data_IF_687559408826
#
_entry.id   IF_687559408826
#
_cell.length_a   1.000
_cell.length_b   1.000
_cell.length_c   1.000
_cell.angle_alpha   90.00
_cell.angle_beta   90.00
_cell.angle_gamma   90.00
#
_symmetry.space_group_name_H-M   'P 1'
#
loop_
_entity.id
_entity.type
_entity.pdbx_description
1 polymer ?
#
# COMPACT_ATOMS: atom_id res chain seq x y z
N UNK A 1 6.85 -18.81 -12.39
CA UNK A 1 8.20 -20.16 -12.60
C UNK A 1 9.06 -19.04 -12.11
N UNK A 2 9.82 -19.39 -10.88
CA UNK A 2 11.14 -18.49 -9.88
C UNK A 2 12.34 -19.56 -10.31
N UNK A 3 13.60 -19.48 -10.49
CA UNK A 3 14.52 -20.04 -9.25
C UNK A 3 15.50 -21.35 -10.43
N UNK A 4 15.09 -21.54 -11.68
CA UNK A 4 15.08 -22.45 -12.39
C UNK A 4 16.60 -22.51 -12.71
N UNK A 5 17.37 -23.00 -12.25
CA UNK A 5 18.66 -23.25 -12.26
C UNK A 5 19.05 -23.86 -13.66
N UNK A 6 19.93 -23.64 -14.82
CA UNK A 6 20.12 -24.13 -16.13
C UNK A 6 21.38 -25.17 -15.95
N UNK A 7 20.36 -26.23 -15.17
CA UNK A 7 22.08 -27.26 -15.00
C UNK A 7 22.39 -27.90 -16.37
N UNK A 8 23.27 -28.03 -16.87
CA UNK A 8 24.11 -29.00 -17.81
C UNK A 8 23.84 -30.13 -17.56
N UNK A 9 22.86 -30.95 -17.88
CA UNK A 9 22.57 -32.38 -17.74
C UNK A 9 23.16 -33.41 -18.84
N UNK A 10 23.74 -34.24 -18.67
CA UNK A 10 24.06 -35.00 -19.31
C UNK A 10 22.96 -36.11 -20.61
N UNK A 11 22.68 -36.61 -21.90
CA UNK A 11 21.90 -36.85 -22.54
C UNK A 11 21.18 -38.21 -22.01
N UNK A 12 21.57 -38.58 -21.57
CA UNK A 12 21.29 -39.47 -20.43
C UNK A 12 20.24 -39.66 -19.42
N UNK A 13 20.52 -38.39 -18.63
CA UNK A 13 19.70 -37.90 -17.47
C UNK A 13 18.76 -36.90 -17.41
N UNK A 14 18.60 -36.50 -18.81
CA UNK A 14 18.01 -36.10 -19.38
C UNK A 14 16.46 -36.77 -20.24
N UNK A 15 17.34 -38.05 -21.04
CA UNK A 15 16.01 -38.65 -21.29
C UNK A 15 15.49 -39.58 -20.02
N UNK A 16 16.19 -40.07 -19.18
CA UNK A 16 15.11 -40.49 -17.51
C UNK A 16 14.51 -39.03 -16.87
N UNK A 17 15.05 -38.01 -17.06
CA UNK A 17 13.76 -37.14 -17.00
C UNK A 17 12.22 -36.92 -17.79
N UNK A 18 12.85 -36.98 -18.95
CA UNK A 18 11.53 -36.89 -19.91
C UNK A 18 10.62 -38.02 -19.57
N UNK A 19 11.64 -39.10 -19.29
CA UNK A 19 10.68 -40.49 -19.10
C UNK A 19 10.00 -40.30 -18.04
N UNK A 20 10.44 -39.73 -17.07
CA UNK A 20 9.83 -39.56 -15.79
C UNK A 20 8.50 -38.37 -15.56
N UNK A 21 8.83 -37.28 -16.39
CA UNK A 21 7.64 -36.41 -16.34
C UNK A 21 6.48 -37.14 -17.59
N UNK A 22 6.80 -37.81 -17.90
CA UNK A 22 5.83 -38.22 -19.17
C UNK A 22 4.62 -39.48 -18.42
N UNK A 23 5.42 -39.99 -17.88
CA UNK A 23 5.22 -40.83 -16.65
C UNK A 23 3.95 -40.22 -15.65
N UNK A 24 4.71 -39.13 -14.83
CA UNK A 24 3.78 -38.59 -14.18
C UNK A 24 2.54 -37.32 -14.89
N UNK A 25 2.74 -37.00 -15.92
CA UNK A 25 1.77 -36.35 -16.89
C UNK A 25 0.67 -37.41 -17.14
N UNK A 26 0.77 -38.29 -17.39
CA UNK A 26 -0.04 -39.08 -18.16
C UNK A 26 -0.78 -39.48 -16.76
N UNK A 27 0.10 -39.95 -15.96
CA UNK A 27 -1.00 -40.05 -14.34
C UNK A 27 -1.94 -38.87 -14.01
N UNK A 28 -1.17 -37.54 -14.00
CA UNK A 28 -2.01 -36.33 -13.70
C UNK A 28 -3.30 -36.57 -15.13
N UNK A 29 -3.14 -36.78 -15.78
CA UNK A 29 -4.27 -36.32 -17.10
C UNK A 29 -4.76 -37.42 -16.35
N UNK A 30 -5.01 -38.78 -16.40
CA UNK A 30 -5.90 -39.74 -15.94
C UNK A 30 -6.72 -39.47 -14.92
N UNK A 31 -5.76 -38.72 -13.81
CA UNK A 31 -6.41 -37.77 -12.77
C UNK A 31 -7.76 -36.65 -12.90
N UNK A 32 -7.43 -35.90 -13.78
CA UNK A 32 -8.59 -34.88 -14.24
C UNK A 32 -9.11 -35.63 -15.23
N UNK A 33 -9.21 -36.31 -15.51
CA UNK A 33 -10.39 -36.79 -16.70
C UNK A 33 -11.18 -37.96 -16.03
N UNK A 34 -10.93 -38.21 -14.98
CA UNK A 34 -11.93 -39.15 -13.52
C UNK A 34 -12.42 -37.96 -12.69
N UNK A 35 -11.74 -36.83 -12.44
CA UNK A 35 -12.33 -35.90 -11.71
C UNK A 35 -13.37 -35.06 -12.14
N UNK A 36 -13.00 -34.95 -13.67
CA UNK A 36 -13.96 -34.21 -14.66
C UNK A 36 -15.69 -34.52 -14.57
N UNK A 37 -14.80 -36.18 -15.17
CA UNK A 37 -16.35 -37.21 -14.88
C UNK A 37 -17.02 -37.31 -13.92
N UNK A 38 -16.23 -37.58 -12.74
CA UNK A 38 -17.47 -36.93 -11.33
C UNK A 38 -18.07 -36.08 -11.03
N UNK A 39 -17.09 -34.95 -11.47
CA UNK A 39 -18.02 -33.88 -11.20
C UNK A 39 -18.71 -33.69 -12.51
N UNK A 40 -18.91 -33.89 -13.42
CA UNK A 40 -20.16 -33.53 -14.68
C UNK A 40 -21.46 -34.69 -14.30
N UNK A 41 -21.25 -36.12 -13.48
CA UNK A 41 -22.06 -36.79 -12.91
C UNK A 41 -22.63 -36.76 -11.41
N UNK A 42 -22.47 -35.18 -11.30
CA UNK A 42 -22.63 -35.57 -9.64
C UNK A 42 -21.84 -36.04 -8.37
N UNK A 43 -21.04 -37.13 -8.71
CA UNK A 43 -20.40 -37.79 -7.62
C UNK A 43 -19.60 -37.24 -6.75
N UNK A 44 -20.21 -36.42 -5.95
CA UNK A 44 -19.61 -35.33 -5.01
C UNK A 44 -19.50 -36.05 -3.54
N UNK A 45 -18.14 -37.33 -3.81
CA UNK A 45 -17.90 -38.06 -2.39
C UNK A 45 -16.19 -38.39 -2.08
N UNK A 46 -16.10 -38.95 -1.20
CA UNK A 46 -14.76 -38.85 -0.35
C UNK A 46 -13.82 -39.33 -1.44
N UNK A 47 -13.97 -40.38 -2.52
CA UNK A 47 -12.85 -40.43 -3.42
C UNK A 47 -12.65 -39.32 -4.45
N UNK A 48 -13.94 -38.50 -4.53
CA UNK A 48 -13.10 -37.29 -5.45
C UNK A 48 -12.65 -35.97 -4.62
N UNK A 49 -12.31 -35.84 -3.27
CA UNK A 49 -11.79 -35.43 -2.26
C UNK A 49 -10.77 -36.25 -2.62
N UNK A 50 -10.00 -37.40 -2.54
CA UNK A 50 -8.79 -38.27 -2.10
C UNK A 50 -8.25 -37.80 -3.77
N UNK A 51 -8.81 -37.94 -4.89
CA UNK A 51 -8.23 -37.70 -5.93
C UNK A 51 -8.16 -36.25 -6.15
N UNK A 52 -8.72 -35.36 -5.87
CA UNK A 52 -8.28 -33.56 -6.24
C UNK A 52 -7.34 -33.65 -4.76
N UNK A 53 -7.04 -34.02 -3.74
CA UNK A 53 -6.02 -34.03 -2.72
C UNK A 53 -4.71 -34.16 -3.29
N UNK A 54 -4.87 -35.65 -4.05
CA UNK A 54 -3.53 -36.22 -4.57
C UNK A 54 -2.89 -35.17 -6.11
N UNK A 55 -3.36 -34.63 -6.27
CA UNK A 55 -3.45 -33.69 -7.48
C UNK A 55 -2.85 -32.34 -6.71
N UNK A 56 -3.49 -31.37 -6.08
CA UNK A 56 -3.63 -30.46 -5.32
C UNK A 56 -2.28 -30.62 -4.14
N UNK A 57 -1.69 -31.48 -3.42
CA UNK A 57 -0.56 -31.78 -2.69
C UNK A 57 0.89 -31.56 -3.93
N UNK A 58 0.79 -31.66 -4.92
CA UNK A 58 1.27 -31.72 -5.81
C UNK A 58 1.79 -30.29 -6.96
N UNK A 59 0.58 -29.92 -6.74
CA UNK A 59 0.09 -28.82 -7.78
C UNK A 59 -0.90 -27.80 -7.10
N UNK A 60 -0.79 -27.03 -6.09
CA UNK A 60 -1.44 -26.11 -5.17
C UNK A 60 -2.35 -25.03 -5.89
N UNK A 61 -1.66 -25.22 -7.25
CA UNK A 61 -2.10 -23.51 -8.17
C UNK A 61 -3.43 -23.86 -9.16
N UNK A 62 -3.58 -25.59 -9.22
CA UNK A 62 -4.92 -25.67 -9.66
C UNK A 62 -6.50 -24.95 -8.84
N UNK A 63 -6.62 -24.04 -9.35
CA UNK A 63 -7.90 -23.43 -8.30
C UNK A 63 -9.15 -24.02 -8.72
N UNK A 64 -9.32 -24.65 -9.44
CA UNK A 64 -10.62 -25.57 -9.92
C UNK A 64 -10.74 -26.61 -9.10
N UNK A 65 -9.24 -27.38 -8.86
CA UNK A 65 -9.74 -28.00 -7.86
C UNK A 65 -9.92 -28.04 -6.28
N UNK A 66 -9.64 -26.90 -6.32
CA UNK A 66 -9.84 -25.82 -4.36
C UNK A 66 -11.51 -25.60 -4.96
N UNK A 67 -11.84 -25.44 -5.82
CA UNK A 67 -13.84 -25.43 -6.18
C UNK A 67 -14.34 -26.39 -5.98
N UNK A 68 -13.69 -27.58 -6.54
CA UNK A 68 -14.43 -29.08 -6.38
C UNK A 68 -14.92 -29.84 -5.24
N UNK A 69 -13.17 -29.36 -4.50
CA UNK A 69 -13.34 -30.25 -2.76
C UNK A 69 -14.74 -29.04 -2.20
N UNK A 70 -15.07 -27.50 -2.31
CA UNK A 70 -15.65 -26.96 -1.82
C UNK A 70 -16.83 -27.53 -1.91
N UNK A 71 -17.30 -27.54 -3.23
CA UNK A 71 -18.95 -28.24 -3.67
C UNK A 71 -18.90 -29.68 -3.08
N UNK A 72 -18.09 -30.50 -2.96
CA UNK A 72 -18.12 -31.97 -1.84
C UNK A 72 -18.93 -31.42 -0.78
N UNK A 73 -17.72 -30.74 0.25
CA UNK A 73 -18.38 -29.85 1.41
C UNK A 73 -19.62 -29.22 1.58
N UNK A 74 -20.21 -28.51 0.69
CA UNK A 74 -21.31 -27.69 0.21
C UNK A 74 -22.70 -28.40 1.28
N UNK A 75 -22.24 -30.10 0.13
CA UNK A 75 -23.02 -30.87 0.02
C UNK A 75 -22.73 -31.91 1.29
N UNK A 76 -21.69 -32.18 1.78
CA UNK A 76 -21.04 -32.79 3.03
C UNK A 76 -22.13 -31.69 4.39
N UNK A 77 -21.87 -30.53 4.27
CA UNK A 77 -22.58 -29.54 5.17
C UNK A 77 -24.48 -29.41 5.21
N UNK A 78 -24.58 -29.54 3.97
CA UNK A 78 -26.03 -30.16 3.72
C UNK A 78 -26.96 -31.29 4.26
N UNK A 79 -26.13 -32.33 3.93
CA UNK A 79 -25.97 -33.67 4.31
C UNK A 79 -25.73 -34.05 5.95
N UNK A 80 -25.18 -32.73 6.62
CA UNK A 80 -24.92 -33.00 8.12
C UNK A 80 -24.12 -34.17 8.74
N UNK A 81 -22.99 -34.71 7.99
CA UNK A 81 -22.06 -35.41 7.98
C UNK A 81 -21.95 -35.86 9.66
N UNK A 82 -21.66 -36.82 9.88
CA UNK A 82 -21.04 -36.76 11.67
C UNK A 82 -19.84 -36.84 11.82
N UNK A 83 -18.96 -36.82 10.71
CA UNK A 83 -17.47 -36.39 10.92
C UNK A 83 -16.51 -35.22 10.40
N UNK A 84 -16.91 -34.33 10.54
CA UNK A 84 -16.43 -33.07 10.00
C UNK A 84 -15.52 -32.69 10.43
N UNK A 85 -15.12 -33.01 12.23
CA UNK A 85 -13.78 -32.14 12.66
C UNK A 85 -12.57 -33.40 12.24
N UNK A 86 -13.28 -34.53 11.77
CA UNK A 86 -12.09 -35.70 11.05
C UNK A 86 -11.76 -34.79 9.53
N UNK A 87 -12.36 -34.54 9.28
CA UNK A 87 -12.63 -33.97 7.67
C UNK A 87 -11.76 -32.59 7.33
N UNK A 88 -12.52 -32.03 8.74
CA UNK A 88 -11.14 -30.26 9.15
C UNK A 88 -10.15 -30.63 8.86
N UNK A 89 -9.95 -31.38 10.08
CA UNK A 89 -8.28 -31.88 9.95
C UNK A 89 -7.68 -32.51 8.86
N UNK A 90 -8.42 -33.41 7.93
CA UNK A 90 -7.55 -33.53 6.73
C UNK A 90 -7.86 -32.19 5.78
N UNK A 91 -8.44 -31.51 5.63
CA UNK A 91 -8.52 -30.44 5.07
C UNK A 91 -6.87 -29.52 4.95
N UNK A 92 -7.13 -28.71 6.67
CA UNK A 92 -5.71 -28.37 7.09
C UNK A 92 -4.62 -28.99 6.62
N UNK A 93 -4.57 -30.64 7.02
CA UNK A 93 -2.97 -31.04 6.72
C UNK A 93 -2.81 -31.03 5.23
N UNK A 94 -4.17 -31.00 4.29
CA UNK A 94 -4.19 -31.16 2.43
C UNK A 94 -3.43 -29.56 2.47
N UNK A 95 -3.65 -28.59 2.72
CA UNK A 95 -3.72 -27.06 2.43
C UNK A 95 -1.90 -26.78 3.06
N UNK A 96 -1.75 -27.18 4.12
CA UNK A 96 -0.27 -27.53 4.58
C UNK A 96 0.62 -28.60 3.40
N UNK A 97 0.74 -29.28 3.55
CA UNK A 97 1.15 -29.88 2.60
C UNK A 97 1.35 -29.16 1.63
N UNK A 98 0.04 -28.74 0.58
CA UNK A 98 0.29 -27.81 -0.33
C UNK A 98 1.01 -26.54 -0.16
N UNK A 99 1.32 -25.71 0.89
CA UNK A 99 1.88 -24.29 1.10
C UNK A 99 3.21 -25.05 1.47
N UNK A 100 3.46 -26.12 1.91
CA UNK A 100 5.27 -26.61 1.97
C UNK A 100 5.76 -26.91 0.62
N UNK A 101 4.74 -27.52 -0.31
CA UNK A 101 4.89 -27.48 -1.56
C UNK A 101 4.79 -26.19 -2.69
N UNK A 102 4.51 -25.68 -2.26
CA UNK A 102 4.50 -23.93 -2.67
C UNK A 102 3.73 -23.04 -1.66
N UNK A 103 4.78 -22.44 -1.28
CA UNK A 103 4.17 -21.12 0.18
C UNK A 103 3.55 -19.92 -0.42
N UNK A 104 3.48 -19.76 -1.97
CA UNK A 104 3.37 -18.47 -2.80
C UNK A 104 1.61 -19.55 -3.23
N UNK A 105 0.86 -20.06 -2.92
CA UNK A 105 -0.12 -20.34 -3.65
C UNK A 105 -1.17 -19.65 -2.80
N UNK A 106 -2.06 -18.90 -4.31
CA UNK A 106 -2.91 -17.90 -3.72
C UNK A 106 -4.28 -19.23 -3.27
N UNK A 107 -4.55 -20.43 -4.21
CA UNK A 107 -5.20 -21.40 -3.94
C UNK A 107 -5.62 -22.08 -2.69
N UNK A 108 -4.09 -22.13 -2.00
CA UNK A 108 -3.80 -23.72 -1.38
C UNK A 108 -4.13 -21.99 0.29
N UNK A 109 -3.58 -21.07 0.16
CA UNK A 109 -4.02 -19.94 1.41
C UNK A 109 -5.52 -19.93 1.67
N UNK A 110 -6.27 -19.05 -0.18
CA UNK A 110 -7.74 -18.93 0.01
C UNK A 110 -8.36 -20.29 0.49
N UNK A 111 -8.30 -21.70 -0.06
CA UNK A 111 -9.13 -22.30 0.73
C UNK A 111 -8.72 -22.67 2.17
N UNK A 112 -7.35 -22.92 2.49
CA UNK A 112 -7.18 -22.70 3.95
C UNK A 112 -8.09 -21.74 4.66
N UNK A 113 -8.36 -20.51 4.44
CA UNK A 113 -9.18 -19.33 4.88
C UNK A 113 -10.52 -19.77 5.05
N UNK A 114 -10.82 -20.39 4.14
CA UNK A 114 -12.29 -21.09 3.91
C UNK A 114 -12.76 -21.97 4.67
N UNK A 115 -11.71 -22.51 5.19
CA UNK A 115 -11.99 -24.04 5.56
C UNK A 115 -12.00 -23.85 7.47
N UNK A 116 -11.03 -22.67 7.40
CA UNK A 116 -10.74 -22.19 9.00
C UNK A 116 -12.52 -21.13 9.47
N UNK A 117 -13.11 -20.91 8.29
CA UNK A 117 -14.42 -20.14 8.65
C UNK A 117 -15.59 -20.95 8.75
N UNK A 118 -15.43 -22.14 7.41
CA UNK A 118 -16.40 -22.64 7.26
C UNK A 118 -17.38 -23.93 8.27
N UNK A 119 -15.81 -24.38 8.96
CA UNK A 119 -15.71 -25.87 9.74
C UNK A 119 -16.01 -25.36 10.88
N UNK A 120 -16.82 -26.06 11.61
CA UNK A 120 -17.58 -25.86 13.22
C UNK A 120 -15.98 -26.31 13.99
N UNK A 121 -16.05 -25.13 14.74
CA UNK A 121 -14.86 -25.75 16.17
C UNK A 121 -13.58 -25.74 16.02
N UNK A 122 -12.89 -24.79 14.64
CA UNK A 122 -11.58 -24.28 14.10
C UNK A 122 -10.67 -23.86 15.23
N UNK A 123 -9.49 -24.18 15.74
CA UNK A 123 -8.42 -23.80 16.71
C UNK A 123 -7.88 -22.33 16.04
N UNK A 124 -8.08 -21.32 16.45
CA UNK A 124 -7.48 -19.96 15.81
C UNK A 124 -6.16 -19.73 16.32
N UNK A 125 -5.61 -20.37 17.74
CA UNK A 125 -4.95 -19.74 18.54
C UNK A 125 -3.70 -20.94 17.81
N UNK A 126 -4.34 -22.34 17.53
CA UNK A 126 -2.72 -23.24 16.86
C UNK A 126 -3.00 -22.79 15.41
N UNK A 127 -3.92 -21.85 14.40
CA UNK A 127 -3.77 -21.30 13.29
C UNK A 127 -2.39 -20.19 13.52
N UNK A 128 -2.83 -19.38 14.61
CA UNK A 128 -1.45 -17.99 14.71
C UNK A 128 0.28 -18.89 14.76
N UNK A 129 0.00 -20.13 15.28
CA UNK A 129 1.19 -21.03 15.44
C UNK A 129 1.76 -21.36 14.13
N UNK A 130 0.61 -21.74 13.55
CA UNK A 130 1.52 -21.33 11.76
C UNK A 130 1.98 -20.94 11.19
N UNK A 131 0.57 -19.99 11.44
CA UNK A 131 1.59 -18.43 10.59
C UNK A 131 3.03 -18.02 11.27
N UNK A 132 3.65 -18.26 12.72
CA UNK A 132 4.37 -18.03 13.01
C UNK A 132 5.39 -18.91 12.24
N UNK A 133 5.40 -20.33 11.93
CA UNK A 133 6.05 -21.17 11.38
C UNK A 133 6.53 -20.73 9.72
N UNK A 134 5.50 -20.81 9.45
CA UNK A 134 5.51 -20.21 7.49
C UNK A 134 6.47 -18.78 7.96
N UNK A 135 6.51 -18.09 8.50
CA UNK A 135 6.69 -16.66 8.81
C UNK A 135 8.83 -17.05 8.78
N UNK A 136 8.84 -18.05 10.04
CA UNK A 136 9.83 -18.37 10.30
C UNK A 136 10.64 -18.82 9.12
N UNK A 137 10.17 -19.44 7.94
CA UNK A 137 10.57 -20.36 6.58
C UNK A 137 10.74 -19.16 5.88
N UNK A 138 9.76 -18.12 5.53
CA UNK A 138 9.64 -17.52 4.50
C UNK A 138 9.22 -15.74 5.23
N UNK A 139 10.11 -14.67 5.68
CA UNK A 139 9.50 -13.89 6.15
C UNK A 139 8.90 -12.51 5.90
N UNK A 140 9.16 -12.92 4.51
CA UNK A 140 8.66 -12.15 3.55
C UNK A 140 7.67 -12.37 2.69
N UNK A 141 6.86 -13.40 3.11
CA UNK A 141 6.06 -14.28 2.59
C UNK A 141 5.03 -13.54 2.83
N UNK A 142 3.75 -12.60 2.14
CA UNK A 142 3.14 -11.70 2.27
C UNK A 142 2.19 -12.71 2.33
N UNK A 143 1.50 -13.61 1.61
CA UNK A 143 0.61 -14.76 1.81
C UNK A 143 0.32 -14.71 3.15
N UNK A 144 1.52 -14.96 3.71
CA UNK A 144 1.24 -15.49 5.25
C UNK A 144 0.86 -14.87 6.10
N UNK A 145 1.35 -13.26 5.61
CA UNK A 145 1.28 -12.12 6.20
C UNK A 145 0.08 -11.58 6.25
N UNK A 146 -0.62 -11.43 5.19
CA UNK A 146 -2.20 -11.58 4.94
C UNK A 146 -3.04 -12.61 5.67
N UNK A 147 -2.86 -13.46 5.55
CA UNK A 147 -3.47 -14.63 5.96
C UNK A 147 -3.38 -14.77 7.44
N UNK A 148 -2.23 -14.24 8.49
CA UNK A 148 -1.94 -13.55 9.51
C UNK A 148 -2.79 -13.22 10.59
N UNK A 149 -3.07 -11.80 9.47
CA UNK A 149 -3.96 -11.01 9.71
C UNK A 149 -5.38 -11.29 9.63
N UNK A 150 -5.62 -12.09 8.75
CA UNK A 150 -7.08 -13.07 8.95
C UNK A 150 -7.16 -13.57 9.81
N UNK A 151 -6.52 -14.31 10.55
CA UNK A 151 -6.24 -15.17 11.73
C UNK A 151 -6.65 -14.27 12.96
N UNK A 152 -5.67 -13.69 12.84
CA UNK A 152 -5.74 -12.32 14.01
C UNK A 152 -7.06 -11.72 14.12
N UNK A 153 -7.94 -11.33 13.77
CA UNK A 153 -9.74 -11.19 13.38
C UNK A 153 -10.38 -11.89 13.96
N UNK A 154 -10.34 -13.36 13.74
CA UNK A 154 -10.93 -14.28 14.19
C UNK A 154 -10.61 -14.83 15.98
N UNK A 155 -9.17 -14.74 16.15
CA UNK A 155 -8.81 -14.94 16.96
C UNK A 155 -8.52 -13.84 18.73
N UNK A 156 -9.39 -13.17 17.97
CA UNK A 156 -9.36 -11.83 19.08
C UNK A 156 -8.10 -11.33 19.19
N UNK A 157 -7.17 -11.57 18.80
CA UNK A 157 -5.84 -10.63 19.09
C UNK A 157 -5.80 -9.72 18.94
N UNK A 158 -5.19 -8.86 20.03
CA UNK A 158 -5.15 -6.81 20.21
C UNK A 158 -4.20 -6.29 19.42
N UNK A 159 -4.61 -5.64 18.93
CA UNK A 159 -3.86 -4.44 17.49
C UNK A 159 -2.12 -4.64 18.59
N UNK A 160 -2.10 -4.25 20.18
CA UNK A 160 -0.64 -4.04 20.82
C UNK A 160 -0.02 -5.37 20.49
N UNK A 161 -0.72 -6.18 20.44
CA UNK A 161 -0.22 -8.13 20.71
C UNK A 161 0.64 -8.22 19.26
N UNK A 162 0.16 -7.75 18.55
CA UNK A 162 0.61 -7.74 16.77
C UNK A 162 1.67 -6.43 16.46
N UNK A 163 1.52 -5.23 17.29
CA UNK A 163 2.70 -4.45 17.66
C UNK A 163 3.88 -4.96 17.82
N UNK A 164 4.25 -5.51 18.95
CA UNK A 164 4.88 -6.29 19.76
C UNK A 164 5.25 -8.00 18.88
N UNK A 165 4.68 -8.40 18.19
CA UNK A 165 5.10 -9.32 17.39
C UNK A 165 5.94 -8.97 15.96
N UNK A 166 5.55 -7.59 14.88
CA UNK A 166 6.31 -6.70 14.71
C UNK A 166 7.69 -6.21 15.37
N UNK A 167 7.57 -5.62 16.33
CA UNK A 167 8.89 -5.62 17.03
C UNK A 167 9.72 -7.09 17.06
N UNK A 168 9.05 -8.32 17.35
CA UNK A 168 10.12 -9.38 17.50
C UNK A 168 10.56 -9.38 16.12
N UNK A 169 9.88 -9.78 15.16
CA UNK A 169 10.08 -9.71 13.88
C UNK A 169 11.45 -8.48 13.20
N UNK A 170 11.16 -8.11 13.47
CA UNK A 170 12.52 -6.60 13.32
C UNK A 170 13.29 -7.22 14.05
N UNK A 171 13.42 -7.48 15.36
CA UNK A 171 14.70 -7.52 16.48
C UNK A 171 15.43 -8.64 15.56
N UNK A 172 14.36 -9.86 15.17
CA UNK A 172 15.31 -10.73 14.89
C UNK A 172 15.97 -10.88 13.14
N UNK A 173 15.58 -10.14 12.19
CA UNK A 173 15.89 -9.41 11.05
C UNK A 173 15.13 -8.33 10.83
N UNK A 174 16.20 -6.92 10.72
CA UNK A 174 15.89 -5.69 10.82
C UNK A 174 15.62 -5.31 8.94
N UNK A 175 16.06 -6.20 8.16
CA UNK A 175 15.91 -6.30 6.75
C UNK A 175 14.43 -6.57 6.38
N UNK A 176 13.49 -7.10 7.31
CA UNK A 176 12.27 -7.77 7.08
C UNK A 176 11.06 -6.48 6.98
N UNK A 177 10.85 -6.10 5.47
CA UNK A 177 9.93 -5.13 5.16
C UNK A 177 8.20 -5.70 5.51
N UNK A 178 8.40 -6.49 5.89
CA UNK A 178 7.32 -6.81 5.97
C UNK A 178 6.61 -7.19 7.22
N UNK A 179 7.36 -6.81 8.25
CA UNK A 179 7.39 -6.56 9.61
C UNK A 179 7.40 -4.69 9.84
N UNK A 180 7.92 -4.25 9.51
CA UNK A 180 8.06 -2.36 9.29
C UNK A 180 6.94 -2.15 8.42
N UNK A 181 6.65 -2.78 7.29
CA UNK A 181 5.08 -2.45 6.70
C UNK A 181 3.99 -2.79 7.57
N UNK A 182 4.08 -3.67 8.29
CA UNK A 182 2.53 -3.80 9.11
C UNK A 182 2.71 -3.39 10.27
N UNK A 183 3.81 -2.85 10.83
CA UNK A 183 4.56 -1.66 12.19
C UNK A 183 3.64 -0.29 11.72
N UNK A 184 3.85 0.19 10.57
CA UNK A 184 3.13 0.91 9.76
C UNK A 184 1.86 1.13 10.00
N UNK A 185 0.90 0.18 9.52
CA UNK A 185 0.00 0.13 9.18
C UNK A 185 -0.79 -0.04 10.61
N UNK A 186 -0.50 -0.68 11.77
CA UNK A 186 -1.06 -0.49 12.83
C UNK A 186 -0.70 0.17 13.99
N UNK A 187 0.43 1.37 13.92
CA UNK A 187 0.93 2.71 14.54
C UNK A 187 -0.51 3.86 14.57
N UNK A 188 -1.24 4.00 12.97
CA UNK A 188 -2.01 4.54 13.48
C UNK A 188 -3.71 4.61 13.68
N UNK A 189 -3.79 3.45 14.17
CA UNK A 189 -4.44 2.17 14.55
C UNK A 189 -4.67 2.09 16.33
N UNK A 190 -3.50 2.22 16.70
CA UNK A 190 -3.45 2.15 18.18
C UNK A 190 -2.94 3.27 18.58
N UNK A 191 -2.42 4.09 18.39
CA UNK A 191 -2.60 5.72 18.68
C UNK A 191 -2.56 6.88 17.66
N UNK A 192 -3.44 6.72 17.15
CA UNK A 192 -4.11 7.89 16.58
C UNK A 192 -3.63 9.49 16.61
N UNK A 193 -2.87 10.07 15.95
CA UNK A 193 -2.99 11.66 15.68
C UNK A 193 -3.89 12.14 15.35
N UNK A 194 -3.44 13.83 15.45
CA UNK A 194 -4.83 14.34 15.07
C UNK A 194 -5.67 14.14 13.85
N UNK A 195 -4.52 14.16 12.55
CA UNK A 195 -5.65 14.07 11.64
C UNK A 195 -6.01 11.83 11.45
N UNK A 196 -6.55 12.23 10.58
CA UNK A 196 -7.27 10.14 9.79
C UNK A 196 -5.54 9.93 9.72
N UNK A 197 -5.01 8.97 10.08
CA UNK A 197 -4.04 7.83 9.46
C UNK A 197 -2.60 8.51 10.06
N UNK A 198 -2.50 9.24 10.64
CA UNK A 198 -1.31 10.04 11.42
C UNK A 198 -1.03 9.05 12.72
N UNK A 199 0.27 9.38 13.13
CA UNK A 199 0.86 8.52 14.79
C UNK A 199 0.40 10.19 15.55
N UNK A 200 0.33 9.51 17.30
CA UNK A 200 0.90 10.35 17.90
C UNK A 200 2.19 10.94 18.08
N UNK A 201 2.58 12.41 18.01
CA UNK A 201 3.82 13.02 18.18
C UNK A 201 4.78 11.77 18.86
N UNK A 202 4.70 11.68 20.46
CA UNK A 202 5.27 10.94 21.34
C UNK A 202 5.85 9.49 20.46
N UNK A 203 4.95 8.79 19.90
CA UNK A 203 5.38 7.35 19.47
C UNK A 203 6.15 7.26 18.48
N UNK A 204 5.86 8.84 17.19
CA UNK A 204 6.42 9.26 15.70
C UNK A 204 8.25 9.15 16.34
N UNK A 205 8.02 9.75 17.47
CA UNK A 205 9.77 10.07 18.04
C UNK A 205 10.94 8.93 18.37
N UNK A 206 9.71 8.06 19.44
CA UNK A 206 10.35 6.18 19.61
C UNK A 206 10.75 5.82 18.49
N UNK A 207 9.68 5.90 17.38
CA UNK A 207 9.86 5.16 15.89
C UNK A 207 11.42 5.81 15.44
N UNK A 208 11.37 6.86 15.36
CA UNK A 208 12.78 7.29 14.84
C UNK A 208 14.24 7.07 15.43
N UNK A 209 13.74 6.80 16.75
CA UNK A 209 15.09 6.00 17.15
C UNK A 209 15.45 4.45 16.98
N UNK A 210 14.40 4.12 17.14
CA UNK A 210 13.66 2.58 16.11
C UNK A 210 14.79 2.37 15.48
N UNK A 211 14.09 3.24 14.06
CA UNK A 211 14.45 2.90 12.98
C UNK A 211 15.87 3.34 12.28
N UNK A 212 16.51 4.31 13.11
CA UNK A 212 18.28 5.39 13.30
C UNK A 212 18.46 4.12 13.86
N UNK A 213 18.77 3.04 14.66
CA UNK A 213 19.66 1.90 14.97
C UNK A 213 19.73 0.94 13.90
N UNK A 214 18.55 0.76 13.12
CA UNK A 214 18.11 -0.40 12.05
C UNK A 214 19.26 0.17 10.90
N UNK A 215 19.29 1.62 10.66
CA UNK A 215 19.76 2.36 9.21
C UNK A 215 20.97 2.52 9.52
N UNK A 216 21.29 2.64 10.55
CA UNK A 216 23.05 2.31 11.17
C UNK A 216 23.84 0.93 11.48
N UNK A 217 22.94 -0.10 11.32
CA UNK A 217 23.16 -1.29 11.68
C UNK A 217 23.92 -2.13 10.40
N UNK A 218 22.81 -1.89 9.12
CA UNK A 218 23.38 -2.25 8.39
C UNK A 218 22.09 -0.91 7.32
N UNK A 219 23.10 -0.04 6.51
CA UNK A 219 23.14 1.24 5.62
C UNK A 219 22.47 0.55 4.41
N UNK A 220 22.99 -0.60 4.15
CA UNK A 220 22.23 -1.25 2.60
C UNK A 220 20.89 -1.72 2.73
N UNK A 221 20.29 -1.73 3.92
CA UNK A 221 19.18 -2.18 3.77
C UNK A 221 17.59 -1.55 3.44
N UNK A 222 17.03 -1.23 2.49
CA UNK A 222 16.24 -0.40 2.21
C UNK A 222 15.48 -0.28 2.96
N UNK A 223 15.07 -1.80 3.60
CA UNK A 223 13.51 -1.78 4.65
C UNK A 223 13.51 -0.35 5.44
N UNK A 224 14.53 -0.41 6.48
CA UNK A 224 14.75 0.37 7.21
C UNK A 224 14.62 1.98 6.96
N UNK A 225 14.91 2.40 5.73
CA UNK A 225 15.02 3.54 5.02
C UNK A 225 13.63 4.11 4.44
N UNK A 226 12.73 2.90 3.79
CA UNK A 226 11.68 3.09 3.51
C UNK A 226 10.53 3.43 4.76
N UNK A 227 10.72 2.80 5.83
CA UNK A 227 10.13 2.92 7.27
C UNK A 227 10.66 4.55 7.63
N UNK A 228 11.82 5.15 7.40
CA UNK A 228 11.95 6.03 7.86
C UNK A 228 11.45 6.79 6.87
N UNK A 229 11.66 7.05 6.01
CA UNK A 229 11.00 8.26 4.81
C UNK A 229 9.17 7.77 5.11
N UNK A 230 8.85 6.64 5.42
CA UNK A 230 6.97 6.99 6.08
C UNK A 230 6.92 7.98 7.19
N UNK A 231 7.96 7.61 8.28
CA UNK A 231 7.99 8.32 9.10
C UNK A 231 7.97 9.93 9.06
N UNK A 232 9.06 10.47 7.86
CA UNK A 232 8.96 12.00 7.40
C UNK A 232 7.82 12.12 6.26
N UNK A 233 6.61 11.05 6.33
CA UNK A 233 5.68 11.51 5.37
C UNK A 233 4.82 12.47 5.57
N UNK A 234 4.20 12.99 4.71
CA UNK A 234 3.55 14.12 4.61
C UNK A 234 2.14 13.83 5.26
N UNK A 235 1.29 14.73 5.89
CA UNK A 235 0.18 14.87 6.06
C UNK A 235 -0.60 15.16 4.92
N UNK A 236 -1.19 14.43 3.96
CA UNK A 236 -2.41 15.34 3.25
C UNK A 236 -2.41 16.44 3.52
N UNK A 237 -2.30 17.45 2.57
CA UNK A 237 -2.97 18.90 3.42
C UNK A 237 -4.89 18.93 3.41
N UNK A 238 -5.14 19.50 3.86
CA UNK A 238 -6.75 19.13 4.12
C UNK A 238 -6.94 19.89 2.97
N UNK A 239 -8.20 19.69 2.59
CA UNK A 239 -8.61 20.99 1.17
C UNK A 239 -8.99 21.98 1.51
N UNK A 240 -8.69 23.32 0.45
CA UNK A 240 -8.48 24.34 0.38
C UNK A 240 -8.07 25.08 -0.74
N UNK A 241 -7.99 26.24 -0.91
CA UNK A 241 -7.61 27.27 -2.26
C UNK A 241 -6.37 27.08 -2.00
N UNK A 242 -5.68 26.54 -3.10
CA UNK A 242 -4.10 27.21 -3.83
C UNK A 242 -4.13 28.00 -4.19
N UNK A 243 -5.50 28.69 -5.04
CA UNK A 243 -5.72 29.44 -6.34
C UNK A 243 -7.05 29.88 -6.46
N UNK A 244 -8.04 31.14 -6.00
CA UNK A 244 -8.76 31.60 -6.70
C UNK A 244 -8.80 32.69 -7.50
N UNK A 245 -9.21 32.38 -8.78
CA UNK A 245 -8.87 33.62 -9.90
C UNK A 245 -9.64 34.35 -10.68
N UNK A 246 -10.19 35.47 -10.80
CA UNK A 246 -11.15 35.72 -12.04
C UNK A 246 -10.49 36.59 -12.76
N UNK A 247 -10.87 36.60 -14.31
CA UNK A 247 -10.32 37.35 -14.91
C UNK A 247 -11.27 38.00 -15.92
N UNK A 248 -11.51 39.22 -16.20
CA UNK A 248 -12.88 40.35 -16.67
C UNK A 248 -12.74 40.19 -18.60
N UNK A 249 -10.66 40.41 -18.64
CA UNK A 249 -10.34 40.03 -20.30
C UNK A 249 -11.11 38.36 -20.67
N UNK A 250 -10.52 37.53 -19.77
CA UNK A 250 -11.03 36.00 -20.50
C UNK A 250 -12.42 35.72 -20.18
N UNK A 251 -13.19 36.40 -19.04
CA UNK A 251 -14.00 36.20 -18.63
C UNK A 251 -14.71 34.72 -18.24
N UNK A 252 -13.60 34.61 -16.96
CA UNK A 252 -13.27 33.24 -16.42
C UNK A 252 -12.80 33.76 -14.72
N UNK A 253 -13.62 32.15 -14.36
CA UNK A 253 -13.06 32.04 -12.81
C UNK A 253 -12.19 30.69 -13.29
N UNK A 254 -11.18 30.49 -12.20
CA UNK A 254 -9.96 29.38 -12.30
C UNK A 254 -10.21 29.18 -10.62
N UNK A 255 -10.17 28.24 -10.79
CA UNK A 255 -10.18 27.71 -9.08
C UNK A 255 -8.85 26.23 -9.08
N UNK A 256 -7.55 26.47 -8.43
CA UNK A 256 -7.07 25.80 -7.95
C UNK A 256 -6.67 25.15 -6.11
N UNK A 257 -6.95 24.04 -6.40
CA UNK A 257 -6.78 23.54 -5.00
C UNK A 257 -5.94 22.51 -4.66
N UNK A 258 -5.72 22.39 -2.94
CA UNK A 258 -4.68 21.47 -2.61
C UNK A 258 -4.73 20.03 -2.64
N UNK A 259 -5.45 19.63 -2.84
CA UNK A 259 -5.27 18.20 -3.73
C UNK A 259 -6.40 17.88 -4.83
N UNK A 260 -6.20 16.54 -5.63
CA UNK A 260 -7.33 16.54 -7.10
C UNK A 260 -8.31 16.21 -6.04
N UNK A 261 -9.50 16.45 -7.10
CA UNK A 261 -10.91 15.71 -6.21
C UNK A 261 -11.41 15.24 -7.48
N UNK A 262 -11.94 14.44 -7.40
CA UNK A 262 -13.05 13.47 -8.94
C UNK A 262 -14.20 14.52 -9.37
N UNK A 263 -14.50 14.75 -10.33
CA UNK A 263 -15.47 15.63 -10.89
C UNK A 263 -16.72 15.07 -10.32
N UNK A 264 -17.25 13.67 -10.23
CA UNK A 264 -18.17 13.06 -9.42
C UNK A 264 -18.50 13.33 -8.06
N UNK A 265 -17.39 13.81 -7.37
CA UNK A 265 -17.00 14.50 -6.25
C UNK A 265 -17.27 15.44 -5.53
N UNK A 266 -17.31 16.47 -6.27
CA UNK A 266 -16.92 17.85 -6.19
C UNK A 266 -18.21 18.96 -7.01
N UNK A 267 -18.55 19.12 -5.56
CA UNK A 267 -19.82 20.31 -5.95
C UNK A 267 -18.94 21.86 -5.88
N UNK A 268 -19.23 22.70 -7.09
CA UNK A 268 -18.83 24.00 -6.81
C UNK A 268 -20.02 25.34 -7.10
N UNK A 269 -19.93 26.10 -6.43
CA UNK A 269 -21.41 26.63 -6.56
C UNK A 269 -20.58 28.16 -6.14
N UNK A 270 -20.78 28.67 -7.30
CA UNK A 270 -20.27 30.22 -7.72
C UNK A 270 -21.18 31.17 -7.69
N UNK A 271 -21.01 32.24 -6.72
CA UNK A 271 -22.43 33.58 -6.24
C UNK A 271 -21.15 35.10 -6.69
N UNK A 272 -22.10 35.87 -7.66
CA UNK A 272 -21.43 36.87 -7.93
C UNK A 272 -22.67 37.78 -7.31
N UNK A 273 -22.18 38.86 -6.45
CA UNK A 273 -23.18 39.68 -5.92
C UNK A 273 -24.03 39.15 -5.34
N UNK A 274 -23.61 37.73 -4.13
CA UNK A 274 -24.82 37.64 -3.56
C UNK A 274 -25.75 36.77 -4.20
N UNK A 275 -25.79 36.46 -5.67
CA UNK A 275 -26.59 36.09 -6.68
C UNK A 275 -26.26 34.66 -6.93
N UNK A 276 -26.62 33.19 -7.05
CA UNK A 276 -26.47 32.00 -7.47
C UNK A 276 -26.30 32.06 -9.01
N UNK A 277 -24.84 31.86 -9.48
CA UNK A 277 -24.34 31.60 -11.06
C UNK A 277 -24.22 30.68 -11.98
N UNK A 278 -25.00 30.36 -12.76
CA UNK A 278 -25.27 28.61 -12.82
C UNK A 278 -23.71 28.62 -14.01
N UNK A 279 -22.71 27.66 -13.52
CA UNK A 279 -21.58 27.57 -14.23
C UNK A 279 -21.37 26.22 -14.28
N UNK A 280 -20.75 25.94 -15.76
CA UNK A 280 -20.04 24.57 -15.87
C UNK A 280 -18.39 24.51 -15.53
N UNK A 281 -18.42 23.76 -14.86
CA UNK A 281 -16.81 23.68 -14.20
C UNK A 281 -16.30 22.50 -14.98
N UNK A 282 -14.71 23.01 -15.09
CA UNK A 282 -13.94 21.95 -16.43
C UNK A 282 -12.34 22.09 -16.06
N UNK A 283 -12.29 20.62 -16.08
CA UNK A 283 -10.97 20.71 -15.76
C UNK A 283 -9.78 21.21 -17.43
N UNK A 284 -8.75 20.94 -16.95
CA UNK A 284 -8.02 21.71 -17.96
C UNK A 284 -7.66 20.36 -19.42
N UNK A 285 -7.65 19.31 -18.86
CA UNK A 285 -7.88 18.28 -19.29
C UNK A 285 -8.77 17.24 -18.90
N UNK A 286 -8.86 16.40 -20.03
CA UNK A 286 -10.11 14.91 -19.69
C UNK A 286 -10.01 14.15 -18.75
N UNK A 287 -9.52 14.54 -17.41
CA UNK A 287 -9.14 14.02 -16.78
C UNK A 287 -10.28 13.47 -15.87
N UNK A 288 -10.40 12.60 -15.31
CA UNK A 288 -11.75 12.14 -13.90
C UNK A 288 -11.93 12.68 -13.08
N UNK A 289 -10.40 13.54 -12.26
CA UNK A 289 -10.13 14.16 -11.39
C UNK A 289 -9.18 15.25 -11.68
N UNK A 290 -9.49 16.55 -11.12
CA UNK A 290 -8.10 17.74 -11.24
C UNK A 290 -8.21 18.57 -9.85
N UNK A 291 -7.30 19.05 -9.55
CA UNK A 291 -6.99 20.30 -8.60
C UNK A 291 -7.25 21.96 -9.06
N UNK A 292 -6.97 21.69 -10.64
CA UNK A 292 -7.16 22.79 -11.20
C UNK A 292 -8.62 22.84 -11.54
N UNK A 293 -9.65 23.74 -11.51
CA UNK A 293 -11.29 23.95 -12.27
C UNK A 293 -11.60 25.22 -12.83
N UNK A 294 -11.91 25.22 -13.78
CA UNK A 294 -12.25 26.78 -14.58
C UNK A 294 -13.57 26.41 -14.86
N UNK A 295 -14.45 27.83 -14.83
CA UNK A 295 -15.76 28.26 -15.47
C UNK A 295 -15.81 29.09 -16.80
N UNK A 296 -16.46 29.69 -17.06
CA UNK A 296 -16.58 30.89 -18.35
C UNK A 296 -18.04 31.31 -17.59
N UNK A 297 -17.53 32.35 -17.14
CA UNK A 297 -18.84 33.56 -16.86
C UNK A 297 -19.39 34.17 -18.52
N UNK A 298 -20.43 34.30 -18.05
CA UNK A 298 -21.32 35.27 -19.34
C UNK A 298 -20.53 36.79 -18.88
N UNK A 299 -20.16 37.21 -20.16
CA UNK A 299 -19.63 38.51 -20.17
C UNK A 299 -20.75 39.90 -19.45
N UNK A 300 -22.67 39.32 -20.08
CA UNK A 300 -23.09 40.06 -19.05
C UNK A 300 -23.40 40.25 -18.02
N UNK A 301 -22.71 39.47 -17.02
CA UNK A 301 -22.61 39.46 -15.47
C UNK A 301 -21.18 40.00 -14.87
N UNK A 302 -20.67 40.93 -15.74
CA UNK A 302 -19.21 41.15 -15.57
C UNK A 302 -19.64 42.91 -16.02
N UNK A 303 -20.57 42.88 -16.94
CA UNK A 303 -21.36 44.51 -17.24
C UNK A 303 -21.37 45.30 -15.70
N UNK A 304 -20.51 46.59 -16.61
CA UNK A 304 -20.89 48.03 -15.84
C UNK A 304 -18.99 48.34 -15.35
N UNK A 305 -19.03 49.74 -15.13
CA UNK A 305 -17.82 49.55 -14.45
C UNK A 305 -17.71 50.10 -12.77
N UNK A 306 -18.44 48.94 -12.21
CA UNK A 306 -18.60 48.84 -10.62
C UNK A 306 -17.61 47.27 -10.51
N UNK A 307 -17.87 47.35 -8.62
CA UNK A 307 -17.05 46.41 -7.96
C UNK A 307 -17.73 44.88 -8.42
N UNK A 308 -17.42 43.44 -8.33
CA UNK A 308 -17.96 42.72 -8.27
C UNK A 308 -17.53 41.22 -7.44
N UNK A 309 -18.26 41.13 -6.64
CA UNK A 309 -17.91 40.41 -5.35
C UNK A 309 -18.21 38.69 -5.93
N UNK A 310 -16.98 37.98 -6.02
CA UNK A 310 -17.12 36.64 -6.65
C UNK A 310 -17.19 35.73 -4.83
N UNK A 311 -17.86 35.25 -4.74
CA UNK A 311 -18.08 33.88 -3.73
C UNK A 311 -17.94 32.42 -4.39
N UNK A 312 -17.37 31.68 -4.20
CA UNK A 312 -16.81 30.06 -4.32
C UNK A 312 -17.20 29.20 -3.13
N UNK A 313 -18.12 28.47 -3.54
CA UNK A 313 -18.40 27.50 -2.06
C UNK A 313 -17.66 25.81 -2.35
N UNK A 314 -16.97 25.58 -1.96
CA UNK A 314 -16.68 23.75 -2.57
C UNK A 314 -17.13 22.81 -1.32
N UNK A 315 -17.57 21.55 -1.98
CA UNK A 315 -18.20 20.69 -1.07
C UNK A 315 -17.76 19.20 -1.60
N UNK A 316 -17.33 18.44 -0.82
CA UNK A 316 -16.61 17.61 -1.37
C UNK A 316 -17.27 16.35 -0.61
N UNK A 317 -17.73 14.88 -1.21
CA UNK A 317 -18.47 14.24 -0.87
C UNK A 317 -18.01 13.91 0.29
N UNK A 318 -16.45 13.43 0.77
CA UNK A 318 -16.36 13.22 2.25
C UNK A 318 -16.77 14.41 3.71
N UNK A 319 -17.92 15.22 3.01
CA UNK A 319 -18.40 15.97 3.72
C UNK A 319 -17.31 17.54 3.69
N UNK A 320 -16.02 17.38 3.24
CA UNK A 320 -15.38 18.97 3.42
C UNK A 320 -15.57 20.21 2.76
N UNK A 321 -15.80 20.69 3.05
CA UNK A 321 -16.54 22.16 2.68
C UNK A 321 -15.67 23.92 2.74
N UNK A 322 -14.95 23.93 1.83
CA UNK A 322 -14.65 25.18 2.01
C UNK A 322 -15.02 26.24 0.75
N UNK A 323 -14.75 28.10 1.63
CA UNK A 323 -15.28 28.16 0.80
C UNK A 323 -14.69 30.14 0.43
N UNK A 324 -14.43 30.47 -0.15
CA UNK A 324 -13.61 31.93 -0.61
C UNK A 324 -14.15 33.29 -0.89
N UNK A 325 -13.95 33.88 -0.97
CA UNK A 325 -14.85 35.54 -1.28
C UNK A 325 -13.09 36.22 -1.83
N UNK A 326 -13.57 36.78 -3.15
CA UNK A 326 -12.85 37.80 -3.62
C UNK A 326 -13.35 38.93 -4.46
N UNK A 327 -12.85 40.40 -4.55
CA UNK A 327 -13.35 41.48 -4.96
C UNK A 327 -12.56 41.52 -6.20
N UNK A 328 -13.46 41.72 -7.18
CA UNK A 328 -12.97 42.22 -8.63
C UNK A 328 -13.32 43.24 -8.72
N UNK A 329 -12.41 44.60 -8.57
CA UNK A 329 -12.40 46.14 -8.49
C UNK A 329 -13.10 46.72 -9.66
N UNK A 330 -13.75 47.89 -10.39
CA UNK A 330 -14.27 47.99 -11.64
C UNK A 330 -12.74 48.54 -12.29
N UNK A 331 -11.87 49.22 -11.74
CA UNK A 331 -10.46 49.58 -12.46
C UNK A 331 -9.79 48.45 -12.66
N UNK A 332 -10.07 47.09 -12.40
CA UNK A 332 -8.82 46.39 -12.49
C UNK A 332 -9.41 44.65 -13.46
N UNK A 333 -8.84 44.68 -14.48
CA UNK A 333 -8.48 43.00 -15.38
C UNK A 333 -8.98 42.09 -14.67
N UNK A 334 -8.10 41.94 -13.08
CA UNK A 334 -8.42 40.52 -12.35
C UNK A 334 -8.12 40.46 -10.76
N UNK A 335 -8.38 39.49 -10.55
CA UNK A 335 -8.29 39.39 -8.90
C UNK A 335 -8.03 38.35 -8.65
N UNK A 336 -7.09 38.12 -7.70
CA UNK A 336 -6.84 36.94 -7.09
C UNK A 336 -6.98 36.87 -5.53
N UNK A 337 -7.39 35.59 -4.63
CA UNK A 337 -7.38 34.67 -3.36
C UNK A 337 -6.49 34.04 -3.46
N UNK A 338 -5.32 33.58 -2.26
CA UNK A 338 -4.58 32.74 -1.73
C UNK A 338 -5.30 32.13 -0.87
N UNK A 339 -5.65 30.72 -0.65
CA UNK A 339 -5.96 29.68 0.63
C UNK A 339 -5.51 30.13 2.06
N UNK A 340 -5.93 29.57 3.30
CA UNK A 340 -5.22 30.24 4.28
C UNK A 340 -4.21 29.28 4.76
N UNK A 341 -3.98 27.98 4.20
CA UNK A 341 -2.70 27.33 3.84
C UNK A 341 -1.47 28.00 3.44
N UNK A 342 -0.22 28.15 4.29
CA UNK A 342 0.80 28.59 3.91
C UNK A 342 1.41 27.80 2.49
N UNK A 343 2.11 28.72 1.75
CA UNK A 343 2.55 27.52 0.48
C UNK A 343 4.00 27.23 0.88
N UNK A 344 4.69 27.60 1.91
CA UNK A 344 5.65 26.55 2.67
C UNK A 344 4.47 25.57 2.91
N UNK A 345 3.69 25.39 3.72
CA UNK A 345 2.82 24.08 4.43
C UNK A 345 1.90 23.22 3.50
N UNK A 346 2.11 23.53 2.17
CA UNK A 346 2.02 22.40 1.08
C UNK A 346 2.55 21.53 1.21
N UNK A 347 3.86 21.79 1.47
CA UNK A 347 5.18 21.14 0.92
C UNK A 347 5.66 20.59 2.37
N UNK A 348 5.19 21.00 3.63
CA UNK A 348 6.04 20.81 5.10
C UNK A 348 4.62 21.11 5.97
N UNK A 349 5.32 20.18 6.93
CA UNK A 349 4.31 20.22 8.07
C UNK A 349 5.24 21.62 9.48
N UNK A 350 4.13 22.02 10.29
CA UNK A 350 4.61 22.51 11.16
C UNK A 350 5.57 21.94 12.26
N UNK A 351 6.72 21.76 12.66
CA UNK A 351 7.33 21.15 14.05
C UNK A 351 6.95 21.62 14.70
N UNK A 352 7.18 20.84 15.85
CA UNK A 352 7.54 21.04 17.00
C UNK A 352 8.75 21.09 17.66
N UNK A 353 9.06 21.65 18.47
CA UNK A 353 10.26 21.51 19.15
C UNK A 353 11.15 19.96 19.21
N UNK A 354 10.57 19.80 19.77
CA UNK A 354 10.68 18.15 20.06
C UNK A 354 10.93 17.52 18.96
N UNK A 355 9.92 17.31 17.80
CA UNK A 355 10.39 16.60 16.48
C UNK A 355 11.46 17.69 15.57
N UNK A 356 11.33 18.75 15.65
CA UNK A 356 12.53 19.35 15.15
C UNK A 356 13.76 19.35 15.45
N UNK A 357 14.40 19.11 17.22
CA UNK A 357 15.82 18.34 17.41
C UNK A 357 15.61 17.12 17.14
N UNK A 358 15.17 16.27 16.96
CA UNK A 358 15.04 14.51 16.46
C UNK A 358 15.20 15.01 14.83
N UNK A 359 14.57 15.55 14.02
CA UNK A 359 15.06 15.65 12.83
C UNK A 359 16.45 16.12 12.75
N UNK A 360 16.83 17.32 13.19
CA UNK A 360 18.34 18.01 13.47
C UNK A 360 19.49 16.60 13.53
N UNK A 361 19.09 15.70 14.36
CA UNK A 361 19.74 14.87 14.79
C UNK A 361 19.67 14.12 14.11
N UNK A 362 18.91 13.16 13.56
CA UNK A 362 18.59 12.71 12.45
C UNK A 362 19.36 13.09 11.23
N UNK A 363 19.44 13.80 10.49
CA UNK A 363 20.21 14.87 9.85
C UNK A 363 21.54 14.89 9.86
N UNK A 364 22.02 14.98 11.08
CA UNK A 364 23.50 15.31 11.35
C UNK A 364 23.88 13.50 11.22
N UNK A 365 23.07 12.61 11.66
CA UNK A 365 23.35 11.14 11.80
C UNK A 365 23.77 10.41 10.22
N UNK A 366 22.49 11.08 9.17
CA UNK A 366 22.79 10.57 8.30
C UNK A 366 23.79 11.26 7.02
N UNK A 367 24.34 12.58 7.74
CA UNK A 367 24.99 13.45 6.91
C UNK A 367 26.18 12.41 7.18
N UNK A 368 27.02 11.69 8.66
CA UNK A 368 27.92 11.12 9.20
C UNK A 368 27.86 10.08 8.30
N UNK A 369 26.68 9.26 7.99
CA UNK A 369 26.73 7.85 7.60
C UNK A 369 27.17 8.54 5.81
N UNK A 370 26.94 9.43 5.45
CA UNK A 370 27.10 9.37 4.15
C UNK A 370 28.70 9.72 3.69
N UNK A 371 28.86 10.75 4.87
CA UNK A 371 30.68 10.64 4.60
C UNK A 371 31.70 9.78 4.91
N UNK A 372 30.62 8.26 5.36
CA UNK A 372 31.18 6.72 5.81
C UNK A 372 31.33 5.87 4.61
N UNK A 373 30.27 6.32 4.15
CA UNK A 373 29.41 5.50 2.99
C UNK A 373 28.99 6.71 1.92
N UNK A 374 29.54 7.02 1.01
CA UNK A 374 29.48 8.10 -0.07
C UNK A 374 28.62 7.85 -1.20
N UNK A 375 28.75 6.13 -1.87
CA UNK A 375 28.00 5.37 -2.60
C UNK A 375 26.81 4.90 -2.21
N UNK A 376 26.69 5.30 -1.00
CA UNK A 376 25.08 4.59 -0.86
C UNK A 376 23.95 5.54 -0.60
N UNK A 377 22.92 5.45 -1.88
CA UNK A 377 22.41 6.27 -1.92
C UNK A 377 21.10 6.95 -0.86
N UNK A 378 21.26 5.90 0.33
CA UNK A 378 19.98 5.63 0.95
C UNK A 378 20.31 7.23 1.61
N UNK A 379 21.31 7.17 3.05
CA UNK A 379 21.97 8.34 3.56
C UNK A 379 21.84 9.53 2.68
N UNK A 380 22.23 9.80 1.31
CA UNK A 380 21.86 11.16 0.43
C UNK A 380 20.57 11.19 0.55
N UNK A 381 19.59 10.33 0.05
CA UNK A 381 18.15 10.89 0.05
C UNK A 381 17.10 10.98 0.97
N UNK A 382 17.82 10.48 2.65
CA UNK A 382 17.52 10.72 3.67
C UNK A 382 17.64 11.84 4.15
N UNK A 383 19.00 12.54 3.66
CA UNK A 383 19.05 14.01 3.84
C UNK A 383 18.46 15.18 3.66
N UNK A 384 18.45 14.70 2.22
CA UNK A 384 17.58 15.64 1.62
C UNK A 384 16.02 15.72 1.91
N UNK A 385 15.41 14.48 2.62
CA UNK A 385 14.13 14.57 2.58
C UNK A 385 13.89 15.03 4.01
N UNK A 386 15.17 15.16 5.22
CA UNK A 386 15.28 15.41 6.32
C UNK A 386 15.48 17.09 6.30
N UNK A 387 16.32 17.58 5.35
CA UNK A 387 16.52 19.26 5.63
C UNK A 387 15.04 19.54 4.96
N UNK A 388 14.59 19.11 3.62
CA UNK A 388 13.53 19.62 3.44
C UNK A 388 12.10 19.23 4.29
N UNK A 389 11.89 18.50 5.50
CA UNK A 389 10.91 18.72 6.27
C UNK A 389 11.47 19.99 7.18
N UNK A 390 12.68 19.93 7.36
CA UNK A 390 13.16 20.84 8.64
C UNK A 390 12.46 22.31 7.66
N UNK A 391 13.63 22.88 6.85
CA UNK A 391 14.17 24.03 6.45
C UNK A 391 13.75 23.56 5.28
N UNK A 392 12.96 23.52 3.63
CA UNK A 392 13.95 23.54 2.52
C UNK A 392 14.16 24.53 1.74
N UNK A 393 13.65 25.69 2.49
CA UNK A 393 14.27 27.26 1.84
C UNK A 393 15.39 27.75 2.04
N UNK A 394 15.83 27.46 3.46
CA UNK A 394 17.34 27.52 3.95
C UNK A 394 18.24 26.87 3.45
N UNK A 395 17.80 25.45 3.66
CA UNK A 395 19.01 24.33 3.05
C UNK A 395 18.40 23.62 1.49
N UNK A 396 18.42 25.26 0.80
CA UNK A 396 18.52 25.13 -0.73
C UNK A 396 19.50 24.68 -1.50
N UNK A 397 20.50 25.15 -1.22
CA UNK A 397 21.92 25.15 -2.04
C UNK A 397 21.89 23.60 -1.64
N UNK A 398 22.12 23.34 -0.29
CA UNK A 398 22.32 21.60 0.01
C UNK A 398 21.93 20.73 -0.39
N UNK A 399 20.73 21.39 -0.74
CA UNK A 399 19.83 20.02 -1.02
C UNK A 399 19.96 19.87 -2.74
N UNK A 400 20.41 21.66 -3.56
CA UNK A 400 20.71 21.31 -5.05
C UNK A 400 22.00 20.37 -5.28
N UNK A 401 22.87 20.36 -4.32
CA UNK A 401 24.19 19.65 -3.92
C UNK A 401 23.75 18.23 -4.14
N UNK A 402 23.36 17.85 -3.13
CA UNK A 402 23.06 16.07 -2.97
C UNK A 402 22.09 15.95 -4.16
N UNK A 403 21.26 16.21 -4.41
CA UNK A 403 20.52 15.96 -5.33
C UNK A 403 20.96 15.78 -6.37
N UNK A 404 22.15 16.08 -7.30
CA UNK A 404 23.10 15.72 -8.07
C UNK A 404 23.85 14.88 -7.80
N UNK A 405 24.58 14.75 -6.68
CA UNK A 405 25.35 13.75 -6.08
C UNK A 405 24.27 12.18 -5.81
N UNK A 406 22.81 12.70 -5.81
CA UNK A 406 22.32 10.68 -5.82
C UNK A 406 22.04 10.61 -7.09
N UNK A 407 21.38 11.58 -8.32
CA UNK A 407 21.96 11.16 -9.49
C UNK A 407 23.04 10.71 -10.24
N UNK A 408 24.25 11.13 -9.58
CA UNK A 408 25.36 10.71 -9.79
C UNK A 408 25.54 8.66 -9.53
N UNK A 409 24.90 8.63 -8.21
CA UNK A 409 25.03 7.47 -7.34
C UNK A 409 23.85 6.31 -8.19
N UNK A 410 22.78 6.95 -8.79
CA UNK A 410 21.89 6.18 -9.45
C UNK A 410 22.13 5.23 -10.59
N UNK A 411 23.30 6.85 -11.30
CA UNK A 411 23.56 6.27 -12.97
C UNK A 411 25.11 4.94 -12.56
N UNK A 412 25.72 5.21 -11.45
CA UNK A 412 26.58 4.35 -11.19
C UNK A 412 25.91 2.62 -10.62
N UNK A 413 24.81 2.94 -9.88
CA UNK A 413 23.99 1.46 -9.81
C UNK A 413 23.60 1.26 -11.03
N UNK A 414 23.23 1.46 -12.46
CA UNK A 414 22.28 1.21 -13.75
C UNK A 414 23.65 0.86 -14.41
N UNK A 415 24.76 0.96 -13.98
CA UNK A 415 26.55 0.40 -14.72
C UNK A 415 26.92 -0.41 -14.43
N UNK A 416 26.60 -1.01 -12.71
CA UNK A 416 26.37 -2.31 -12.12
C UNK A 416 26.21 -3.19 -13.27
N UNK A 417 26.97 -4.75 -13.49
CA UNK A 417 26.40 -5.47 -14.33
C UNK A 417 25.26 -6.87 -13.45
N UNK A 418 25.72 -6.36 -12.36
CA UNK A 418 24.72 -7.50 -11.12
C UNK A 418 23.51 -6.96 -10.80
N UNK A 419 22.80 -5.52 -11.32
CA UNK A 419 21.62 -5.47 -11.30
C UNK A 419 20.41 -5.59 -12.03
N UNK A 420 20.71 -6.51 -13.02
CA UNK A 420 20.05 -6.89 -14.17
C UNK A 420 19.28 -8.32 -13.56
N UNK A 421 19.67 -9.12 -12.25
CA UNK A 421 19.13 -10.32 -11.69
C UNK A 421 19.13 -10.64 -10.16
N UNK A 422 18.25 -9.46 -9.68
CA UNK A 422 17.73 -10.56 -8.31
C UNK A 422 16.19 -10.05 -8.42
#
# INVERSE_FOLDING_TARGET
MHGRVKVKTTAEQEEEKRKEREKNLAKYRAAFNRIEDKRQRGELDDELLKITGQVLATNPDEATLWNVRREVFDKYFTERKNNLKELACAELQLTELALQKNPKSYGAWSHRAWAMETFPGMDWDKELSVCNLFLDMDERNFHCWDYRRFVCGHAKVTLEKELEFTMQKIATNFSNYSAWHYRSSLLPKIFPGPVQGTVKEEILLQEYNLVQNATFTDPSDQSAWFYHRWLTGRENPPLDFVLFHVSRSKNRVIINLTKPIPRNQLRLVLKINGTLVHTEWVAPASLCSSSLWYSQINKDVLLGECDHQFEVVLESSDGSQVSATLTLNACNHEARYSGKLPRNQLFSCELSTARTSVLQDELKACQQLHELEPDNKWPLLTCVLLMRALDGQKHQTEIEVLQDELKACQQLHELEPDNKCQ
#
